data_IF_631379820274
#
_entry.id   IF_631379820274
#
_cell.length_a   1.000
_cell.length_b   1.000
_cell.length_c   1.000
_cell.angle_alpha   90.00
_cell.angle_beta   90.00
_cell.angle_gamma   90.00
#
_symmetry.space_group_name_H-M   'P 1'
#
loop_
_entity.id
_entity.type
_entity.pdbx_description
1 polymer ?
#
# COMPACT_ATOMS: atom_id res chain seq x y z
N UNK A 1 -15.98 -8.58 14.57
CA UNK A 1 -15.71 -8.32 14.67
C UNK A 1 -14.97 -7.66 13.79
N UNK A 2 -15.19 -7.36 13.43
CA UNK A 2 -14.99 -6.69 13.53
C UNK A 2 -14.76 -6.33 12.18
N UNK A 3 -15.04 -6.18 11.78
CA UNK A 3 -14.82 -4.95 10.71
C UNK A 3 -14.92 -4.36 10.67
N UNK A 4 -16.10 -3.64 10.75
CA UNK A 4 -16.22 -2.33 11.57
C UNK A 4 -16.23 -1.39 10.42
N UNK A 5 -16.32 -1.59 8.95
CA UNK A 5 -15.73 -0.61 7.65
C UNK A 5 -14.48 -0.74 7.44
N UNK A 6 -13.65 -1.47 8.06
CA UNK A 6 -12.08 -1.60 7.49
C UNK A 6 -11.91 -2.63 7.13
N UNK A 7 -12.45 -3.01 5.90
CA UNK A 7 -12.61 -3.70 4.78
C UNK A 7 -11.57 -3.51 4.11
N UNK A 8 -10.48 -4.47 3.80
CA UNK A 8 -9.57 -4.69 3.08
C UNK A 8 -10.36 -4.51 1.35
N UNK A 9 -9.05 -3.94 0.84
CA UNK A 9 -9.25 -3.63 -0.99
C UNK A 9 -10.20 -4.39 -1.16
N UNK A 10 -11.40 -4.63 -1.91
CA UNK A 10 -11.94 -5.96 -2.69
C UNK A 10 -10.57 -6.74 -3.57
N UNK A 11 -9.96 -6.08 -4.07
CA UNK A 11 -9.48 -7.06 -4.99
C UNK A 11 -7.64 -7.20 -3.55
N UNK A 12 -8.05 -7.02 -2.42
CA UNK A 12 -7.40 -7.48 -1.18
C UNK A 12 -5.80 -7.12 -1.55
N UNK A 13 -5.07 -6.74 -2.10
CA UNK A 13 -4.15 -6.79 -2.46
C UNK A 13 -3.68 -8.22 -3.00
N UNK A 14 -4.58 -8.85 -4.07
CA UNK A 14 -4.28 -9.67 -4.47
C UNK A 14 -3.16 -9.65 -6.05
N UNK A 15 -2.15 -10.13 -4.74
CA UNK A 15 -0.61 -10.49 -6.25
C UNK A 15 -0.64 -11.14 -6.63
N UNK A 16 -1.40 -12.00 -6.86
CA UNK A 16 -1.41 -13.35 -7.95
C UNK A 16 -1.38 -12.33 -8.73
N UNK A 17 -2.50 -12.13 -9.02
CA UNK A 17 -3.18 -11.31 -10.24
C UNK A 17 -1.78 -10.07 -10.77
N UNK A 18 -1.53 -9.83 -10.08
CA UNK A 18 -0.29 -8.63 -10.47
C UNK A 18 1.33 -8.96 -11.08
N UNK A 19 1.17 -10.17 -10.29
CA UNK A 19 2.60 -10.99 -10.59
C UNK A 19 2.48 -11.65 -12.03
N UNK A 20 1.44 -12.02 -12.48
CA UNK A 20 0.79 -12.43 -13.81
C UNK A 20 0.78 -10.97 -14.58
N UNK A 21 0.22 -9.50 -14.56
CA UNK A 21 0.24 -8.65 -15.24
C UNK A 21 1.73 -8.00 -15.40
N UNK A 22 2.65 -8.17 -14.47
CA UNK A 22 3.78 -7.41 -14.03
C UNK A 22 4.82 -8.24 -15.80
N UNK A 23 4.42 -9.79 -15.46
CA UNK A 23 5.29 -10.31 -17.15
C UNK A 23 4.43 -9.43 -18.52
N UNK A 24 3.52 -9.11 -18.39
CA UNK A 24 2.83 -8.81 -19.60
C UNK A 24 2.73 -7.49 -19.67
N UNK A 25 2.87 -6.34 -18.76
CA UNK A 25 2.60 -4.87 -18.92
C UNK A 25 3.14 -4.32 -17.51
N UNK A 26 4.35 -4.59 -17.25
CA UNK A 26 4.78 -3.94 -15.81
C UNK A 26 4.74 -2.82 -15.44
N UNK A 27 4.41 -1.86 -16.40
CA UNK A 27 4.04 -0.31 -15.93
C UNK A 27 2.41 -0.58 -15.19
N UNK A 28 1.77 -1.27 -15.61
CA UNK A 28 0.41 -1.34 -15.61
C UNK A 28 0.24 -2.19 -14.36
N UNK A 29 1.18 -3.19 -14.18
CA UNK A 29 0.82 -4.01 -12.92
C UNK A 29 1.16 -2.88 -11.64
N UNK A 30 2.24 -1.86 -11.61
CA UNK A 30 2.67 -1.03 -10.64
C UNK A 30 1.65 0.10 -10.85
N UNK A 31 0.82 0.77 -11.85
CA UNK A 31 -0.09 1.81 -11.74
C UNK A 31 -1.22 0.98 -10.74
N UNK A 32 -1.44 -0.10 -10.84
CA UNK A 32 -2.84 -1.34 -9.77
C UNK A 32 -1.72 -1.04 -8.89
N UNK A 33 -1.00 -1.59 -8.57
CA UNK A 33 -0.47 -2.07 -7.00
C UNK A 33 -0.23 -0.24 -6.38
N UNK A 34 -0.17 0.67 -6.89
CA UNK A 34 -0.36 2.06 -6.47
C UNK A 34 -1.41 2.51 -5.76
N UNK A 35 -2.99 1.39 -6.08
CA UNK A 35 -4.17 1.92 -5.85
C UNK A 35 -4.19 1.22 -4.86
N UNK A 36 -3.70 -0.19 -4.84
CA UNK A 36 -3.98 -1.40 -3.65
C UNK A 36 -3.05 -0.35 -2.73
N UNK A 37 -2.08 -0.03 -2.51
CA UNK A 37 -1.29 0.82 -1.45
C UNK A 37 -2.21 1.77 -1.14
N UNK A 38 -2.49 2.78 -1.42
CA UNK A 38 -3.59 3.99 -1.21
C UNK A 38 -4.78 3.62 -0.78
N UNK A 39 -5.52 2.76 -0.94
CA UNK A 39 -6.49 2.09 -0.26
C UNK A 39 -5.93 1.48 1.18
N UNK A 40 -4.90 0.79 0.78
CA UNK A 40 -4.44 0.44 2.07
C UNK A 40 -4.07 1.39 3.16
N UNK A 41 -3.58 2.31 2.87
CA UNK A 41 -3.41 3.31 3.87
C UNK A 41 -4.15 4.51 4.27
N UNK A 42 -5.65 4.37 3.09
CA UNK A 42 -6.23 5.27 3.27
C UNK A 42 -7.36 4.40 4.99
N UNK A 43 -7.25 3.05 4.63
CA UNK A 43 -7.55 2.20 5.56
C UNK A 43 -7.16 1.97 6.94
N UNK A 44 -5.89 2.10 7.38
CA UNK A 44 -5.26 2.10 7.79
C UNK A 44 -5.66 3.41 8.77
N UNK A 45 -5.65 4.48 7.78
CA UNK A 45 -5.40 5.97 8.65
C UNK A 45 -7.40 5.59 9.11
N UNK A 46 -7.74 5.15 8.91
CA UNK A 46 -9.48 4.89 9.04
C UNK A 46 -9.14 4.19 10.65
N UNK A 47 -8.69 3.24 10.85
CA UNK A 47 -8.32 2.18 11.75
C UNK A 47 -7.72 2.92 12.87
N UNK A 48 -6.71 3.82 12.71
CA UNK A 48 -5.74 4.61 14.03
C UNK A 48 -6.41 5.58 13.59
N UNK A 49 -7.68 6.32 13.61
CA UNK A 49 -8.00 7.48 13.60
C UNK A 49 -7.56 8.57 13.38
N UNK A 50 -7.03 8.57 12.18
CA UNK A 50 -5.91 9.72 11.33
C UNK A 50 -6.82 10.32 10.53
N UNK A 51 -7.34 11.50 10.32
CA UNK A 51 -7.98 12.12 9.84
C UNK A 51 -7.06 12.87 8.73
N UNK A 52 -8.13 12.47 7.69
CA UNK A 52 -7.55 12.58 6.41
C UNK A 52 -8.18 13.99 5.49
N UNK A 53 -7.47 14.40 5.05
CA UNK A 53 -8.34 15.13 3.81
C UNK A 53 -8.43 15.13 2.44
N UNK A 54 -9.48 15.24 1.54
CA UNK A 54 -10.13 14.67 0.19
C UNK A 54 -9.10 14.87 -0.63
N UNK A 55 -7.72 16.04 -0.50
CA UNK A 55 -6.90 15.87 -1.32
C UNK A 55 -5.31 15.29 -1.22
N UNK A 56 -5.52 14.56 0.32
CA UNK A 56 -4.28 13.95 0.72
C UNK A 56 -3.53 13.08 -0.39
N UNK A 57 -2.66 12.97 -0.56
CA UNK A 57 -1.86 12.50 -1.32
C UNK A 57 -1.36 11.07 -0.60
N UNK A 58 -0.71 10.26 -1.41
CA UNK A 58 -0.54 8.80 -0.47
C UNK A 58 0.78 8.70 0.18
N UNK A 59 1.51 10.09 -0.41
CA UNK A 59 3.01 10.57 0.55
C UNK A 59 2.23 11.31 2.22
N UNK A 60 1.83 12.11 1.69
CA UNK A 60 0.97 12.98 2.98
C UNK A 60 0.20 12.02 3.65
N UNK A 61 -0.65 10.99 3.52
CA UNK A 61 -0.95 9.83 4.01
C UNK A 61 0.06 9.20 5.37
N UNK A 62 0.93 8.61 4.79
CA UNK A 62 2.08 8.13 5.06
C UNK A 62 2.60 8.60 6.31
N UNK A 63 3.14 10.01 6.24
CA UNK A 63 3.55 11.43 6.70
C UNK A 63 2.87 11.06 8.49
N UNK A 64 1.35 11.27 8.07
CA UNK A 64 0.39 11.60 9.12
C UNK A 64 0.51 10.21 9.92
N UNK A 65 0.50 8.64 8.97
CA UNK A 65 0.44 7.48 9.82
C UNK A 65 1.93 7.80 10.25
N UNK A 66 3.35 8.05 10.29
CA UNK A 66 4.00 8.00 10.82
C UNK A 66 4.00 8.79 12.34
N UNK A 67 3.29 9.96 12.06
CA UNK A 67 3.51 11.08 13.04
C UNK A 67 2.50 10.47 14.14
N UNK A 68 1.61 10.01 14.12
CA UNK A 68 0.23 9.44 14.70
C UNK A 68 0.94 8.28 15.45
N UNK A 69 2.21 7.53 14.77
CA UNK A 69 2.97 6.20 15.31
C UNK A 69 2.07 4.96 15.00
N UNK A 70 1.72 5.01 13.78
CA UNK A 70 0.71 4.21 13.89
C UNK A 70 1.62 3.06 12.84
N UNK A 71 2.87 3.77 12.32
CA UNK A 71 3.59 2.73 11.68
C UNK A 71 4.73 3.35 12.01
N UNK A 72 6.05 2.81 11.84
CA UNK A 72 7.11 2.58 12.16
C UNK A 72 8.08 3.18 11.15
N UNK A 73 9.14 3.78 11.29
CA UNK A 73 10.35 4.42 9.84
C UNK A 73 10.62 3.18 9.33
N UNK A 74 10.74 1.92 9.61
CA UNK A 74 11.10 0.76 8.38
C UNK A 74 10.07 0.95 7.36
N UNK A 75 8.64 0.49 8.42
CA UNK A 75 7.29 0.51 7.42
C UNK A 75 7.22 2.23 6.46
N UNK A 76 7.98 3.29 7.65
CA UNK A 76 7.28 4.39 6.07
C UNK A 76 8.68 4.10 4.90
N UNK A 77 9.73 3.28 5.16
CA UNK A 77 10.49 3.90 3.61
C UNK A 77 9.90 3.06 3.10
N UNK A 78 9.74 1.47 3.10
CA UNK A 78 8.82 0.16 2.65
C UNK A 78 8.06 1.09 1.42
N UNK A 79 6.79 2.14 2.36
CA UNK A 79 5.78 2.10 1.42
C UNK A 79 6.43 3.54 0.82
N UNK A 80 7.17 4.40 1.35
CA UNK A 80 7.69 5.36 0.20
C UNK A 80 8.05 4.95 -0.98
N UNK A 81 9.11 3.72 -0.82
CA UNK A 81 10.00 3.13 -1.43
C UNK A 81 8.49 2.30 -3.00
N UNK A 82 7.85 1.95 -2.44
CA UNK A 82 7.02 0.95 -3.19
C UNK A 82 6.48 2.62 -3.93
N UNK A 83 5.90 3.50 -3.43
CA UNK A 83 5.03 4.63 -3.88
C UNK A 83 6.10 4.82 -5.01
N UNK A 84 7.30 5.55 -4.60
CA UNK A 84 7.85 6.33 -5.40
C UNK A 84 8.28 5.24 -7.03
N UNK A 85 8.13 4.57 -6.85
CA UNK A 85 8.28 3.09 -8.22
C UNK A 85 6.78 3.10 -8.85
N UNK A 86 6.29 3.45 -7.88
CA UNK A 86 4.97 2.49 -8.57
C UNK A 86 4.57 4.40 -9.36
N UNK A 87 5.09 5.40 -9.13
CA UNK A 87 4.94 6.74 -9.56
C UNK A 87 5.60 6.81 -10.94
N UNK A 88 6.67 6.43 -10.80
CA UNK A 88 7.58 6.58 -12.09
C UNK A 88 7.41 5.90 -12.99
N UNK A 89 6.61 4.83 -12.93
CA UNK A 89 5.51 3.91 -13.68
C UNK A 89 4.82 4.46 -14.21
N UNK A 90 3.80 4.91 -13.42
CA UNK A 90 2.70 5.77 -14.12
C UNK A 90 3.28 6.91 -14.64
N UNK A 91 4.09 7.58 -14.52
CA UNK A 91 5.04 8.58 -15.63
C UNK A 91 5.44 8.82 -16.57
N UNK A 92 5.50 7.25 -17.07
CA UNK A 92 6.31 6.74 -17.83
C UNK A 92 7.45 6.27 -18.12
N UNK A 93 8.41 5.75 -16.85
CA UNK A 93 9.64 5.61 -16.70
C UNK A 93 9.02 4.11 -17.28
N UNK A 94 10.18 3.50 -18.37
CA UNK A 94 9.91 2.29 -18.66
C UNK A 94 10.17 0.93 -17.19
N UNK A 95 9.71 0.19 -17.00
CA UNK A 95 9.76 -0.35 -16.30
C UNK A 95 10.27 -2.35 -16.73
N UNK A 96 11.28 -3.33 -16.44
CA UNK A 96 11.55 -4.30 -16.67
C UNK A 96 10.56 -5.57 -15.74
N UNK A 97 10.33 -6.71 -16.23
CA UNK A 97 9.31 -7.11 -15.72
C UNK A 97 10.12 -7.46 -14.17
N UNK A 98 10.99 -8.04 -14.10
CA UNK A 98 11.89 -8.32 -12.78
C UNK A 98 11.91 -7.17 -11.78
N UNK A 99 11.88 -6.08 -12.53
CA UNK A 99 11.93 -4.63 -11.29
C UNK A 99 10.42 -4.64 -10.30
N UNK A 100 9.14 -5.37 -11.58
CA UNK A 100 7.97 -5.14 -11.19
C UNK A 100 8.05 -5.82 -9.83
N UNK A 101 8.39 -7.51 -10.16
CA UNK A 101 8.42 -8.53 -9.72
C UNK A 101 9.03 -8.17 -8.19
N UNK A 102 10.04 -7.79 -8.21
CA UNK A 102 11.07 -6.81 -7.09
C UNK A 102 10.26 -6.14 -6.01
N UNK A 103 9.46 -5.17 -6.74
CA UNK A 103 8.29 -4.08 -6.26
C UNK A 103 7.02 -4.98 -5.43
N UNK A 104 6.38 -5.71 -6.02
CA UNK A 104 5.61 -6.70 -5.57
C UNK A 104 6.09 -7.53 -4.31
N UNK A 105 7.55 -8.11 -4.55
CA UNK A 105 8.04 -8.50 -3.07
C UNK A 105 8.10 -7.48 -1.52
N UNK A 106 8.38 -6.53 -2.24
CA UNK A 106 8.18 -5.45 -1.26
C UNK A 106 7.01 -5.10 -0.65
N UNK A 107 5.99 -5.04 -1.41
CA UNK A 107 4.39 -4.87 -1.33
C UNK A 107 3.87 -5.92 -0.34
N UNK A 108 4.36 -7.17 -0.81
CA UNK A 108 3.95 -8.20 0.11
C UNK A 108 4.54 -8.07 1.25
N UNK A 109 5.72 -8.13 1.80
CA UNK A 109 5.71 -7.51 3.04
C UNK A 109 4.66 -6.86 4.13
N UNK A 110 4.49 -5.68 3.05
CA UNK A 110 3.47 -4.71 3.71
C UNK A 110 2.26 -5.02 3.55
N UNK A 111 2.02 -6.05 2.79
CA UNK A 111 0.78 -6.68 3.20
C UNK A 111 0.55 -7.41 4.10
N UNK A 112 1.64 -8.31 4.68
CA UNK A 112 1.31 -9.06 5.85
C UNK A 112 0.87 -8.16 6.70
N UNK A 113 1.95 -7.33 6.88
CA UNK A 113 1.52 -6.69 8.01
C UNK A 113 0.41 -5.45 8.33
N UNK A 114 -0.05 -5.03 6.85
CA UNK A 114 -1.81 -5.02 7.03
C UNK A 114 -2.86 -5.74 7.45
N UNK A 115 -2.65 -7.02 6.76
CA UNK A 115 -2.85 -8.04 7.30
C UNK A 115 -3.27 -8.56 8.75
N UNK A 116 -2.21 -8.30 9.26
CA UNK A 116 -1.92 -8.83 10.63
C UNK A 116 -2.70 -7.79 11.41
N UNK A 117 -2.26 -6.17 11.52
CA UNK A 117 -3.48 -4.92 11.96
C UNK A 117 -4.72 -5.80 11.52
N UNK A 118 -5.86 -5.95 10.71
CA UNK A 118 -6.71 -6.51 10.54
C UNK A 118 -7.22 -7.48 11.32
N UNK A 119 -6.36 -8.55 11.32
CA UNK A 119 -6.22 -9.69 11.99
C UNK A 119 -6.56 -9.12 13.42
N UNK A 120 -5.79 -8.55 14.36
CA UNK A 120 -5.85 -7.80 15.62
C UNK A 120 -6.50 -7.07 16.10
N UNK A 121 -7.17 -5.76 14.79
CA UNK A 121 -8.27 -5.08 14.83
C UNK A 121 -7.61 -3.84 15.45
N UNK A 122 -6.59 -3.57 15.36
CA UNK A 122 -6.13 -1.85 15.41
C UNK A 122 -5.89 -2.08 16.76
N UNK A 123 -5.65 -2.75 17.48
CA UNK A 123 -5.42 -2.57 19.00
C UNK A 123 -4.47 -1.51 19.22
N UNK A 124 -4.94 -0.19 19.86
CA UNK A 124 -4.09 0.59 20.38
C UNK A 124 -3.92 0.72 21.90
N UNK A 125 -3.12 0.10 21.67
CA UNK A 125 -2.51 0.20 23.34
C UNK A 125 -1.94 0.98 24.30
#
# INVERSE_FOLDING_TARGET
MLNFGLQPSPTGLEFSHYRILAEQDPNLALAGLRMEVETMLKNLSKGFNVSLEERDSAGIITRKLKEKGAITSQQTELVSAVIQLCNAAIHGTKVLSYQAQEILDIAEILRDEYVSWLSWGFQDN
#
